data_IF_243749814563
#
_entry.id   IF_243749814563
#
_cell.length_a   1.000
_cell.length_b   1.000
_cell.length_c   1.000
_cell.angle_alpha   90.00
_cell.angle_beta   90.00
_cell.angle_gamma   90.00
#
_symmetry.space_group_name_H-M   'P 1'
#
loop_
_entity.id
_entity.type
_entity.pdbx_description
1 polymer ?
#
# COMPACT_ATOMS: atom_id res chain seq x y z
N UNK A 1 -0.56 0.15 -17.14
CA UNK A 1 -1.57 0.34 -15.71
C UNK A 1 -1.10 0.68 -14.66
N UNK A 2 -1.32 1.81 -13.99
CA UNK A 2 -0.99 2.19 -12.86
C UNK A 2 -2.23 1.34 -11.33
N UNK A 3 -1.19 0.98 -10.56
CA UNK A 3 -1.83 0.45 -9.24
C UNK A 3 -1.35 0.77 -8.10
N UNK A 4 -2.20 1.42 -6.87
CA UNK A 4 -1.75 1.55 -5.89
C UNK A 4 -2.28 0.23 -4.70
N UNK A 5 -0.97 0.19 -4.30
CA UNK A 5 -1.41 -0.55 -2.47
C UNK A 5 -1.56 0.37 -1.28
N UNK A 6 -2.13 -0.08 -0.35
CA UNK A 6 -1.91 0.65 0.47
C UNK A 6 -2.14 -0.36 1.70
N UNK A 7 -1.07 0.12 2.81
CA UNK A 7 -1.42 -0.93 3.75
C UNK A 7 -1.69 0.36 5.26
N UNK A 8 -2.49 0.21 5.96
CA UNK A 8 -2.46 0.99 7.09
C UNK A 8 -2.31 -0.16 8.47
N UNK A 9 -1.19 -0.20 9.20
CA UNK A 9 -1.08 -0.70 10.06
C UNK A 9 -0.83 0.05 11.55
N UNK A 10 -0.17 -0.13 12.58
CA UNK A 10 -0.85 0.70 14.03
C UNK A 10 0.07 1.58 13.88
N UNK A 11 1.60 1.74 13.61
CA UNK A 11 2.41 2.75 13.66
C UNK A 11 2.63 3.22 12.78
N UNK A 12 2.43 3.07 11.08
CA UNK A 12 2.48 3.43 10.08
C UNK A 12 1.15 3.41 8.87
N UNK A 13 1.13 3.84 7.77
CA UNK A 13 0.45 4.08 6.63
C UNK A 13 1.59 3.81 5.63
N UNK A 14 1.37 3.21 4.26
CA UNK A 14 2.46 2.92 3.26
C UNK A 14 1.34 2.64 1.62
N UNK A 15 1.89 3.63 0.65
CA UNK A 15 1.65 3.70 -0.34
C UNK A 15 2.65 3.49 -1.10
N UNK A 16 1.84 2.47 -1.86
CA UNK A 16 3.17 1.94 -3.22
C UNK A 16 2.06 2.22 -4.85
N UNK A 17 3.08 2.92 -5.92
CA UNK A 17 2.64 2.82 -6.72
C UNK A 17 3.23 1.58 -7.90
N UNK A 18 2.88 1.08 -8.64
CA UNK A 18 3.40 0.21 -9.45
C UNK A 18 2.75 0.17 -10.52
N UNK A 19 3.87 -0.04 -11.93
CA UNK A 19 3.29 -0.04 -13.13
C UNK A 19 3.58 -1.61 -13.90
N UNK A 20 2.54 -2.63 -14.37
CA UNK A 20 3.10 -3.94 -13.92
C UNK A 20 4.12 -4.30 -12.88
N UNK A 21 5.23 -5.29 -13.45
CA UNK A 21 6.01 -4.99 -11.84
C UNK A 21 7.22 -4.00 -11.55
N UNK A 22 6.85 -2.60 -12.30
CA UNK A 22 8.15 -1.64 -12.28
C UNK A 22 6.93 -1.05 -10.71
N UNK A 23 8.28 -0.90 -9.83
CA UNK A 23 7.62 0.02 -8.84
C UNK A 23 7.80 1.72 -9.22
N UNK A 24 6.98 1.95 -9.22
CA UNK A 24 7.02 4.23 -9.64
C UNK A 24 7.67 4.90 -8.36
N UNK A 25 6.93 4.47 -7.11
CA UNK A 25 7.41 5.25 -5.64
C UNK A 25 6.85 4.91 -4.46
N UNK A 26 6.79 4.89 -3.57
CA UNK A 26 6.36 4.41 -2.22
C UNK A 26 6.28 5.80 -1.34
N UNK A 27 5.62 5.84 -0.28
CA UNK A 27 5.43 6.69 0.54
C UNK A 27 5.48 5.72 1.88
N UNK A 28 5.63 6.38 3.29
CA UNK A 28 5.58 5.92 4.85
C UNK A 28 4.94 7.09 5.27
N UNK A 29 3.78 7.00 6.02
CA UNK A 29 3.58 8.05 7.30
C UNK A 29 3.18 7.48 8.53
N UNK A 30 3.16 8.51 9.77
CA UNK A 30 2.71 7.92 10.71
C UNK A 30 1.55 7.47 10.95
N UNK A 31 0.73 6.91 11.38
CA UNK A 31 -0.57 6.22 11.59
C UNK A 31 -1.35 7.80 12.60
N UNK A 32 -2.12 8.07 11.82
CA UNK A 32 -3.17 9.02 12.72
C UNK A 32 -4.11 8.29 13.52
N UNK A 33 -5.26 9.59 14.16
CA UNK A 33 -6.36 8.58 14.92
C UNK A 33 -7.07 8.04 14.04
N UNK A 34 -7.14 8.50 12.57
CA UNK A 34 -8.45 7.57 11.94
C UNK A 34 -7.13 7.14 10.72
N UNK A 35 -7.29 5.78 10.01
CA UNK A 35 -6.79 5.00 9.12
C UNK A 35 -6.92 5.61 7.68
N UNK A 36 -8.34 6.08 7.56
CA UNK A 36 -8.59 6.75 6.57
C UNK A 36 -8.21 8.20 6.26
N UNK A 37 -7.53 9.06 7.23
CA UNK A 37 -7.04 10.02 6.85
C UNK A 37 -5.15 9.49 6.76
N UNK A 38 -4.27 8.47 7.66
CA UNK A 38 -4.09 8.16 7.03
C UNK A 38 -3.33 7.06 5.53
N UNK A 39 -4.09 6.78 4.94
CA UNK A 39 -4.30 6.37 3.80
C UNK A 39 -4.52 6.91 2.66
N UNK A 40 -4.83 8.81 3.05
CA UNK A 40 -5.02 9.68 1.99
C UNK A 40 -3.48 10.33 2.52
N UNK A 41 -2.94 10.59 3.01
CA UNK A 41 -1.71 11.11 3.82
C UNK A 41 -0.85 10.35 3.00
N UNK A 42 -0.63 8.90 3.08
CA UNK A 42 0.61 8.13 2.50
C UNK A 42 0.01 8.08 0.83
N UNK A 43 -1.18 8.49 0.37
CA UNK A 43 -1.40 8.49 -1.42
C UNK A 43 -0.96 9.44 -1.87
N UNK A 44 -1.08 10.68 -1.03
CA UNK A 44 -1.10 12.22 -1.10
C UNK A 44 0.32 12.34 -1.25
N UNK A 45 1.12 11.85 -0.57
CA UNK A 45 2.71 11.99 -0.41
C UNK A 45 3.34 11.27 -1.57
N UNK A 46 3.00 9.93 -2.31
CA UNK A 46 3.78 9.02 -3.29
C UNK A 46 3.15 9.79 -4.52
N UNK A 47 1.76 10.49 -4.42
CA UNK A 47 1.11 11.17 -5.61
C UNK A 47 2.48 12.10 -5.94
N UNK A 48 2.36 12.88 -5.20
CA UNK A 48 3.16 14.33 -5.50
C UNK A 48 4.61 14.01 -5.56
N UNK A 49 5.42 12.88 -4.82
CA UNK A 49 6.93 12.40 -4.99
C UNK A 49 7.25 11.91 -6.49
N UNK A 50 5.95 11.35 -6.84
CA UNK A 50 6.03 10.41 -8.40
C UNK A 50 5.54 11.39 -9.73
N UNK A 51 4.91 12.84 -9.23
CA UNK A 51 4.18 13.35 -10.60
C UNK A 51 2.75 12.36 -10.97
N UNK A 52 2.59 11.30 -10.57
CA UNK A 52 1.64 10.48 -11.23
C UNK A 52 0.54 11.21 -10.50
N UNK A 53 -0.56 11.67 -11.59
CA UNK A 53 -1.81 12.20 -11.31
C UNK A 53 -3.13 11.30 -10.75
N UNK A 54 -3.29 11.59 -10.08
CA UNK A 54 -4.16 10.43 -9.40
C UNK A 54 -5.53 9.57 -10.22
N UNK A 55 -5.50 10.55 -11.44
CA UNK A 55 -6.47 9.45 -12.73
C UNK A 55 -6.10 8.51 -12.90
N UNK A 56 -4.68 8.61 -12.96
CA UNK A 56 -3.96 7.11 -13.90
C UNK A 56 -4.04 6.20 -12.96
N UNK A 57 -4.75 5.92 -11.78
CA UNK A 57 -4.66 4.70 -11.12
C UNK A 57 -6.01 4.31 -11.36
N UNK A 58 -5.42 3.01 -11.79
CA UNK A 58 -6.59 2.33 -12.22
C UNK A 58 -7.14 1.14 -11.46
N UNK A 59 -6.36 1.01 -9.97
CA UNK A 59 -6.92 -0.03 -9.26
C UNK A 59 -6.17 0.38 -7.71
N UNK A 60 -6.72 0.59 -6.80
CA UNK A 60 -6.03 0.16 -5.51
C UNK A 60 -6.93 -0.58 -4.36
N UNK A 61 -5.87 -1.52 -3.70
CA UNK A 61 -6.05 -2.35 -2.97
C UNK A 61 -5.55 -2.12 -1.20
N UNK A 62 -6.38 -2.45 -0.49
CA UNK A 62 -5.75 -1.88 0.68
C UNK A 62 -5.71 -2.91 1.53
N UNK A 63 -4.52 -2.96 2.64
CA UNK A 63 -4.29 -4.06 3.44
C UNK A 63 -4.09 -3.48 4.79
N UNK A 64 -3.39 -4.49 5.68
CA UNK A 64 -3.21 -3.95 6.70
C UNK A 64 -4.57 -3.87 7.97
N UNK A 65 -4.39 -3.64 9.24
CA UNK A 65 -5.42 -3.60 10.29
C UNK A 65 -6.78 -2.39 10.10
N UNK A 66 -5.78 -1.33 9.24
CA UNK A 66 -7.11 -0.28 8.85
C UNK A 66 -7.79 -0.07 7.57
N UNK A 67 -7.48 -1.85 6.84
CA UNK A 67 -8.33 -1.96 5.51
C UNK A 67 -9.70 -1.44 5.46
N UNK A 68 -10.22 -1.61 6.62
CA UNK A 68 -11.51 -1.73 5.99
C UNK A 68 -12.30 -0.45 5.77
N UNK A 69 -11.71 0.32 6.09
CA UNK A 69 -11.89 1.91 6.34
C UNK A 69 -10.93 2.49 5.30
N UNK A 70 -10.64 1.92 4.13
CA UNK A 70 -9.84 3.36 3.00
C UNK A 70 -10.64 3.15 2.00
N UNK A 71 -10.83 4.72 2.15
CA UNK A 71 -12.31 4.86 1.29
C UNK A 71 -12.12 5.15 -0.64
N UNK A 72 -11.30 4.74 -1.01
CA UNK A 72 -10.91 4.52 -2.39
C UNK A 72 -10.21 3.74 -2.68
N UNK A 73 -10.17 2.43 -1.77
CA UNK A 73 -9.91 0.84 -2.08
C UNK A 73 -11.12 -0.07 -2.79
N UNK A 74 -10.77 -0.30 -3.65
CA UNK A 74 -11.71 -1.13 -4.90
C UNK A 74 -11.57 -2.41 -4.36
N UNK A 75 -10.57 -2.91 -3.71
CA UNK A 75 -10.67 -4.52 -3.11
C UNK A 75 -9.72 -4.47 -1.90
N UNK A 76 -9.86 -5.54 -0.47
CA UNK A 76 -9.21 -5.28 0.60
C UNK A 76 -9.10 -7.01 0.78
N UNK A 77 -7.78 -6.65 0.88
CA UNK A 77 -6.51 -8.18 0.74
C UNK A 77 -6.18 -8.49 2.62
N UNK A 78 -5.74 -9.78 2.66
CA UNK A 78 -5.19 -9.44 4.37
C UNK A 78 -3.51 -9.28 4.12
N UNK A 79 -3.17 -8.65 5.08
CA UNK A 79 -1.66 -8.32 5.16
C UNK A 79 -1.44 -9.56 5.09
N UNK A 80 -1.35 -10.49 5.24
CA UNK A 80 -0.58 -12.14 5.37
C UNK A 80 -0.54 -12.61 4.07
N UNK A 81 -1.55 -12.60 3.13
CA UNK A 81 -1.48 -12.13 1.31
C UNK A 81 -0.95 -11.46 0.98
N UNK A 82 -0.92 -9.89 1.63
CA UNK A 82 0.30 -9.11 0.83
C UNK A 82 1.92 -9.09 1.14
N UNK A 83 1.71 -9.80 2.19
CA UNK A 83 2.89 -9.88 2.83
C UNK A 83 4.22 -10.88 1.90
N UNK A 84 3.06 -11.86 1.71
CA UNK A 84 3.58 -12.96 0.92
C UNK A 84 3.79 -13.14 -0.52
N UNK A 85 2.66 -12.12 -1.06
CA UNK A 85 3.00 -11.70 -2.40
C UNK A 85 4.43 -10.80 -2.54
N UNK A 86 4.37 -9.74 -1.75
CA UNK A 86 5.17 -8.62 -1.85
C UNK A 86 6.98 -9.44 -1.48
N UNK A 87 7.06 -10.15 -0.25
CA UNK A 87 8.23 -10.99 -0.22
C UNK A 87 8.54 -11.98 -1.21
N UNK A 88 7.33 -12.63 -1.74
CA UNK A 88 7.72 -13.72 -2.97
C UNK A 88 8.27 -12.67 -4.20
N UNK A 89 7.58 -11.39 -4.23
CA UNK A 89 8.42 -10.64 -5.73
C UNK A 89 9.45 -10.25 -5.22
N UNK A 90 9.86 -9.71 -3.94
CA UNK A 90 11.55 -9.72 -4.10
C UNK A 90 12.53 -10.59 -4.38
N UNK A 91 11.66 -11.79 -3.29
CA UNK A 91 12.46 -12.91 -2.66
C UNK A 91 11.62 -13.80 -3.32
N UNK A 92 11.75 -14.58 -4.46
CA UNK A 92 10.85 -15.61 -5.01
C UNK A 92 11.04 -17.16 -4.70
N UNK A 93 12.15 -17.59 -3.79
CA UNK A 93 12.72 -18.26 -3.24
C UNK A 93 12.43 -18.35 -1.66
N UNK A 94 12.01 -16.94 -0.98
CA UNK A 94 11.18 -17.11 -0.01
C UNK A 94 10.30 -18.28 0.67
N UNK A 95 10.66 -18.95 1.91
CA UNK A 95 9.68 -19.66 2.26
C UNK A 95 9.25 -19.60 3.37
N UNK A 96 9.54 -18.31 4.49
CA UNK A 96 9.01 -18.25 5.81
C UNK A 96 8.97 -16.68 5.78
N UNK A 97 8.20 -15.91 6.09
CA UNK A 97 8.61 -14.51 6.44
C UNK A 97 8.24 -14.75 7.62
N UNK A 98 8.93 -13.32 8.42
CA UNK A 98 8.72 -12.95 9.93
C UNK A 98 8.50 -11.80 9.84
N UNK A 99 7.36 -11.13 10.24
CA UNK A 99 6.68 -9.74 10.20
C UNK A 99 6.52 -9.32 11.80
N UNK A 100 7.23 -8.56 11.83
CA UNK A 100 7.07 -7.65 13.39
C UNK A 100 6.87 -6.38 13.23
N UNK A 101 5.65 -6.06 13.54
CA UNK A 101 4.52 -4.91 13.34
C UNK A 101 4.63 -4.34 14.44
#
# INVERSE_FOLDING_TARGET
MICCGIDVGSLSGEAVLMEGERVLGYSIVRTSHESATTAWEALELVLRDTGVPREEIACTVATGYGRVIVPFAQRNVSEISCHARGANFVFPSARTILDMG
#
